data_IF_257116431108
#
_entry.id   IF_257116431108
#
_cell.length_a   1.000
_cell.length_b   1.000
_cell.length_c   1.000
_cell.angle_alpha   90.00
_cell.angle_beta   90.00
_cell.angle_gamma   90.00
#
_symmetry.space_group_name_H-M   'P 1'
#
loop_
_entity.id
_entity.type
_entity.pdbx_description
1 polymer ?
#
# COMPACT_ATOMS: atom_id res chain seq x y z
N UNK A 1 33.32 -5.72 -9.54
CA UNK A 1 32.06 -5.34 -10.38
C UNK A 1 31.09 -6.21 -10.49
N UNK A 2 30.87 -6.62 -9.72
CA UNK A 2 29.95 -7.68 -8.83
C UNK A 2 28.67 -7.77 -7.96
N UNK A 3 27.48 -6.88 -7.79
CA UNK A 3 26.66 -6.31 -7.37
C UNK A 3 25.35 -6.30 -7.67
N UNK A 4 25.43 -5.16 -8.78
CA UNK A 4 24.30 -4.50 -9.38
C UNK A 4 23.20 -5.42 -10.33
N UNK A 5 23.64 -6.17 -10.30
CA UNK A 5 22.52 -7.20 -11.11
C UNK A 5 22.06 -8.70 -10.64
N UNK A 6 22.54 -8.63 -8.83
CA UNK A 6 21.34 -9.16 -8.09
C UNK A 6 20.35 -8.26 -7.23
N UNK A 7 20.68 -7.30 -6.76
CA UNK A 7 19.89 -6.45 -6.12
C UNK A 7 18.89 -5.68 -7.58
N UNK A 8 19.10 -5.70 -8.50
CA UNK A 8 18.38 -5.47 -9.78
C UNK A 8 16.64 -6.41 -9.48
N UNK A 9 17.04 -7.44 -10.00
CA UNK A 9 16.68 -8.99 -9.93
C UNK A 9 15.62 -8.91 -8.94
N UNK A 10 15.87 -8.51 -7.49
CA UNK A 10 15.02 -8.74 -6.45
C UNK A 10 14.27 -7.61 -6.95
N UNK A 11 14.69 -6.44 -6.92
CA UNK A 11 13.74 -5.57 -6.58
C UNK A 11 12.74 -5.27 -8.07
N UNK A 12 13.08 -5.97 -9.06
CA UNK A 12 12.19 -6.12 -9.84
C UNK A 12 10.76 -6.99 -9.44
N UNK A 13 11.06 -8.19 -8.56
CA UNK A 13 10.29 -9.75 -8.01
C UNK A 13 9.80 -8.79 -7.27
N UNK A 14 10.07 -8.02 -6.23
CA UNK A 14 9.57 -7.14 -5.21
C UNK A 14 8.19 -6.40 -6.06
N UNK A 15 8.21 -5.51 -6.81
CA UNK A 15 7.55 -4.67 -7.68
C UNK A 15 6.49 -5.53 -8.40
N UNK A 16 6.63 -6.72 -8.90
CA UNK A 16 6.09 -7.33 -9.76
C UNK A 16 4.92 -7.89 -8.66
N UNK A 17 5.58 -8.62 -7.06
CA UNK A 17 4.61 -9.08 -6.63
C UNK A 17 4.13 -7.83 -5.69
N UNK A 18 4.31 -6.98 -5.66
CA UNK A 18 3.03 -5.49 -5.33
C UNK A 18 2.24 -5.25 -6.77
N UNK A 19 2.46 -5.25 -7.72
CA UNK A 19 1.55 -4.85 -8.56
C UNK A 19 0.78 -6.18 -8.87
N UNK A 20 1.02 -7.29 -8.58
CA UNK A 20 -0.04 -8.51 -9.16
C UNK A 20 -1.09 -8.52 -7.82
N UNK A 21 -0.78 -8.22 -6.62
CA UNK A 21 -1.65 -7.66 -5.23
C UNK A 21 -2.24 -7.15 -5.22
N UNK A 22 -1.74 -5.24 -5.80
CA UNK A 22 -2.62 -4.08 -6.57
C UNK A 22 -3.82 -4.88 -7.48
N UNK A 23 -3.54 -5.36 -8.26
CA UNK A 23 -4.30 -5.71 -9.62
C UNK A 23 -5.52 -6.26 -9.09
N UNK A 24 -4.84 -7.78 -8.35
CA UNK A 24 -5.64 -9.03 -8.10
C UNK A 24 -6.83 -8.81 -6.77
N UNK A 25 -5.79 -8.22 -5.90
CA UNK A 25 -6.27 -8.44 -4.40
C UNK A 25 -7.35 -6.91 -4.53
N UNK A 26 -6.52 -5.64 -4.23
CA UNK A 26 -7.15 -4.49 -3.80
C UNK A 26 -7.74 -4.04 -5.42
N UNK A 27 -7.81 -3.91 -6.60
CA UNK A 27 -8.61 -3.71 -8.12
C UNK A 27 -9.29 -4.91 -8.27
N UNK A 28 -9.14 -6.45 -7.98
CA UNK A 28 -9.91 -7.36 -8.31
C UNK A 28 -11.03 -7.56 -7.24
N UNK A 29 -10.53 -7.36 -5.87
CA UNK A 29 -11.74 -7.49 -5.14
C UNK A 29 -12.47 -6.31 -4.91
N UNK A 30 -12.30 -5.12 -5.69
CA UNK A 30 -12.99 -3.46 -5.51
C UNK A 30 -12.75 -3.66 -4.14
N UNK A 31 -11.70 -3.72 -3.48
CA UNK A 31 -11.44 -3.03 -2.26
C UNK A 31 -11.32 -1.32 -1.57
N UNK A 32 -10.47 -0.94 -3.44
CA UNK A 32 -10.18 0.25 -2.77
C UNK A 32 -11.08 1.21 -4.51
N UNK A 33 -12.20 2.19 -4.13
CA UNK A 33 -12.86 1.95 -5.29
C UNK A 33 -11.83 3.60 -6.23
N UNK A 34 -10.94 3.74 -5.83
CA UNK A 34 -9.77 4.79 -6.46
C UNK A 34 -8.82 3.89 -7.14
N UNK A 35 -8.14 2.64 -6.80
CA UNK A 35 -6.83 2.01 -7.65
C UNK A 35 -7.44 2.29 -9.06
N UNK A 36 -8.31 1.82 -9.22
CA UNK A 36 -8.40 1.14 -10.65
C UNK A 36 -8.50 2.12 -11.78
N UNK A 37 -8.65 3.16 -11.62
CA UNK A 37 -8.91 4.51 -12.67
C UNK A 37 -7.25 4.77 -12.80
N UNK A 38 -5.97 5.17 -11.58
CA UNK A 38 -5.07 5.62 -12.10
C UNK A 38 -4.41 4.31 -12.60
N UNK A 39 -4.45 3.16 -12.21
CA UNK A 39 -3.82 1.84 -12.58
C UNK A 39 -4.17 1.88 -14.12
N UNK A 40 -5.25 1.87 -14.72
CA UNK A 40 -5.36 1.86 -15.83
C UNK A 40 -5.12 2.90 -16.82
N UNK A 41 -5.18 4.30 -16.35
CA UNK A 41 -3.80 5.28 -16.69
C UNK A 41 -2.73 5.35 -16.42
N UNK A 42 -2.05 4.52 -15.82
CA UNK A 42 -0.24 4.02 -15.75
C UNK A 42 0.29 5.38 -14.61
N UNK A 43 -0.37 5.65 -14.07
CA UNK A 43 -0.63 6.82 -12.58
C UNK A 43 0.13 6.20 -11.40
N UNK A 44 0.11 5.32 -11.21
CA UNK A 44 0.44 4.23 -9.72
C UNK A 44 2.26 3.90 -10.26
N UNK A 45 3.13 4.55 -9.21
CA UNK A 45 4.17 4.57 -9.01
C UNK A 45 4.31 3.40 -8.65
N UNK A 46 5.09 2.23 -7.88
CA UNK A 46 5.46 1.21 -7.44
C UNK A 46 7.46 1.63 -7.09
N UNK A 47 7.74 2.05 -5.81
CA UNK A 47 9.28 2.27 -5.45
C UNK A 47 9.54 1.31 -4.55
N UNK A 48 10.37 0.52 -5.05
CA UNK A 48 10.98 -0.51 -4.03
C UNK A 48 12.33 -0.25 -2.97
N UNK A 49 12.32 0.26 -1.68
CA UNK A 49 13.11 0.93 -0.65
C UNK A 49 13.73 -0.50 -1.07
N UNK A 50 15.38 -0.16 -0.88
CA UNK A 50 16.41 -0.74 -0.49
C UNK A 50 17.08 -0.09 0.88
N UNK A 51 16.08 0.24 1.54
CA UNK A 51 16.50 0.53 3.00
C UNK A 51 16.26 -0.23 3.78
N UNK A 52 17.46 -0.23 4.92
CA UNK A 52 17.93 -1.29 5.93
C UNK A 52 17.66 -0.56 7.66
N UNK A 53 17.39 0.57 7.58
CA UNK A 53 17.50 1.55 8.48
C UNK A 53 16.42 2.29 8.50
N UNK A 54 15.35 2.94 9.26
CA UNK A 54 14.61 3.81 9.30
C UNK A 54 14.62 5.15 8.65
N UNK A 55 15.93 6.07 9.30
CA UNK A 55 16.39 7.09 8.63
C UNK A 55 16.54 7.36 6.86
N UNK A 56 16.74 6.13 6.42
CA UNK A 56 16.94 5.74 4.98
C UNK A 56 15.62 5.54 4.65
N UNK A 57 14.88 5.06 5.23
CA UNK A 57 13.43 4.60 4.20
C UNK A 57 12.43 6.12 4.65
N UNK A 58 12.76 6.71 5.38
CA UNK A 58 11.86 7.90 5.68
C UNK A 58 12.53 9.05 4.85
N UNK A 59 13.50 8.71 4.69
CA UNK A 59 13.97 10.07 3.05
C UNK A 59 13.62 9.15 1.93
N UNK A 60 13.59 8.01 1.38
CA UNK A 60 12.62 7.68 0.94
C UNK A 60 11.44 7.83 0.40
N UNK A 61 10.50 7.64 1.36
CA UNK A 61 9.08 8.35 1.42
C UNK A 61 9.12 9.79 1.27
N UNK A 62 9.90 10.43 1.93
CA UNK A 62 10.09 11.81 1.55
C UNK A 62 10.31 12.37 -0.33
N UNK A 63 11.16 11.52 -0.65
CA UNK A 63 11.47 11.58 -2.04
C UNK A 63 10.22 11.34 -2.52
N UNK A 64 9.34 10.45 -2.29
CA UNK A 64 8.36 9.94 -3.18
C UNK A 64 7.24 10.91 -3.09
N UNK A 65 6.62 11.25 -1.84
CA UNK A 65 5.88 12.73 -1.61
C UNK A 65 6.52 13.91 -2.17
N UNK A 66 7.72 13.97 -2.39
CA UNK A 66 8.00 15.35 -3.32
C UNK A 66 7.69 14.89 -4.80
N UNK A 67 8.35 14.13 -5.13
CA UNK A 67 7.61 13.48 -6.35
C UNK A 67 5.84 14.05 -6.61
N UNK A 68 5.60 12.94 -5.44
CA UNK A 68 3.80 13.06 -6.14
C UNK A 68 3.77 14.91 -6.02
N UNK A 69 3.96 15.67 -5.12
CA UNK A 69 3.68 16.97 -4.99
C UNK A 69 4.16 18.28 -6.42
N UNK A 70 5.68 17.63 -6.97
CA UNK A 70 6.44 18.59 -7.94
C UNK A 70 5.33 18.05 -9.17
N UNK A 71 4.36 16.72 -9.57
CA UNK A 71 4.36 15.75 -10.65
C UNK A 71 2.95 16.04 -10.71
N UNK A 72 2.39 16.48 -11.51
CA UNK A 72 1.35 16.52 -11.84
C UNK A 72 -0.02 15.14 -11.89
N UNK A 73 -1.02 15.23 -11.30
CA UNK A 73 -2.36 13.98 -11.40
C UNK A 73 -2.24 13.43 -12.14
N UNK A 74 -2.14 13.62 -13.54
CA UNK A 74 -2.51 13.10 -14.51
C UNK A 74 -1.58 12.46 -15.27
N UNK A 75 -0.31 12.46 -14.69
CA UNK A 75 0.89 11.45 -15.21
C UNK A 75 1.09 11.07 -13.86
N UNK A 76 1.44 11.28 -12.70
CA UNK A 76 1.61 10.55 -11.19
C UNK A 76 0.52 10.97 -10.26
N UNK A 77 -0.69 9.90 -9.77
CA UNK A 77 -1.53 10.24 -8.89
C UNK A 77 -1.23 9.52 -7.43
N UNK A 78 -0.71 8.25 -7.29
CA UNK A 78 -0.03 7.89 -6.57
C UNK A 78 0.98 7.23 -6.27
N UNK A 79 2.20 6.77 -5.09
CA UNK A 79 3.20 5.84 -5.19
C UNK A 79 3.33 4.80 -4.14
N UNK A 80 3.14 3.87 -4.60
CA UNK A 80 3.32 2.63 -3.25
C UNK A 80 4.71 2.28 -3.39
N UNK A 81 5.00 2.56 -1.66
CA UNK A 81 6.52 2.31 -1.49
C UNK A 81 6.37 0.90 -0.76
N UNK A 82 7.15 -0.20 -1.02
CA UNK A 82 7.15 -1.31 -0.89
C UNK A 82 8.46 -1.51 0.21
N UNK A 83 9.17 -2.10 1.49
CA UNK A 83 10.08 -2.31 1.79
C UNK A 83 10.22 -3.91 2.13
N UNK A 84 10.88 -4.75 1.33
CA UNK A 84 11.20 -5.80 1.92
C UNK A 84 12.44 -6.12 2.29
N UNK A 85 13.52 -5.10 2.85
CA UNK A 85 14.42 -5.13 3.69
C UNK A 85 14.54 -4.98 5.26
N UNK A 86 13.14 -4.42 5.64
CA UNK A 86 13.13 -4.42 7.00
C UNK A 86 11.65 -3.89 7.40
N UNK A 87 11.08 -3.79 8.20
CA UNK A 87 9.92 -3.62 8.93
C UNK A 87 8.77 -4.99 8.87
N UNK A 88 9.75 -6.36 9.16
CA UNK A 88 8.78 -7.40 8.66
C UNK A 88 8.51 -7.83 9.83
N UNK A 89 8.72 -7.06 11.12
CA UNK A 89 8.00 -7.46 12.09
C UNK A 89 6.73 -5.96 12.17
N UNK A 90 5.20 -6.50 12.22
CA UNK A 90 4.08 -5.80 12.70
C UNK A 90 4.01 -4.54 13.55
N UNK A 91 5.13 -4.74 14.75
CA UNK A 91 4.77 -3.96 15.90
C UNK A 91 6.00 -2.57 14.97
N UNK A 92 7.38 -3.16 14.78
CA UNK A 92 7.90 -1.95 14.24
C UNK A 92 7.29 -0.95 12.94
N UNK A 93 6.58 -1.93 12.04
CA UNK A 93 6.00 -1.19 11.14
C UNK A 93 5.16 -0.61 11.52
N UNK A 94 3.94 -0.09 12.41
CA UNK A 94 3.27 0.06 13.28
C UNK A 94 3.97 1.43 13.93
N UNK A 95 5.11 1.39 14.42
CA UNK A 95 5.54 2.56 15.27
C UNK A 95 6.39 3.55 14.18
N UNK A 96 6.71 2.97 13.03
CA UNK A 96 6.70 3.25 11.62
C UNK A 96 5.83 4.28 10.81
N UNK A 97 4.59 3.78 11.02
CA UNK A 97 3.70 4.84 10.30
C UNK A 97 3.65 6.36 11.21
N UNK A 98 3.83 6.23 12.36
CA UNK A 98 4.01 7.52 13.29
C UNK A 98 4.95 8.61 12.66
N UNK A 99 5.98 7.85 12.36
CA UNK A 99 7.14 8.86 12.09
C UNK A 99 6.59 9.33 10.22
N UNK A 100 6.31 8.55 9.77
CA UNK A 100 5.52 8.85 8.23
C UNK A 100 4.80 9.96 7.81
N UNK A 101 3.40 9.54 9.74
CA UNK A 101 2.61 10.71 9.40
C UNK A 101 3.16 12.21 10.17
N UNK A 102 3.65 12.09 10.88
CA UNK A 102 4.54 13.04 11.36
C UNK A 102 5.44 13.87 10.65
N UNK A 103 5.97 13.62 9.75
CA UNK A 103 6.53 13.96 8.55
C UNK A 103 5.66 14.59 7.62
N UNK A 104 4.44 13.83 6.91
CA UNK A 104 3.09 14.36 6.44
C UNK A 104 2.65 15.32 7.19
N UNK A 105 2.60 16.17 8.60
CA UNK A 105 2.41 17.20 9.03
C UNK A 105 3.29 18.37 8.85
N UNK A 106 4.59 17.89 9.46
CA UNK A 106 5.77 18.74 9.64
C UNK A 106 5.97 19.24 7.89
N UNK A 107 5.41 19.05 7.09
CA UNK A 107 5.48 19.32 5.72
C UNK A 107 4.80 20.21 5.44
N UNK A 108 3.36 20.33 6.19
CA UNK A 108 2.02 21.14 6.23
C UNK A 108 1.41 20.18 5.03
N UNK A 109 1.03 18.89 4.52
CA UNK A 109 1.10 18.44 3.79
C UNK A 109 -0.11 17.20 4.29
N UNK A 110 -0.62 17.68 5.65
CA UNK A 110 -2.51 17.17 5.92
C UNK A 110 -3.33 17.88 4.95
N UNK A 111 -4.09 17.21 5.20
CA UNK A 111 -5.11 17.55 4.08
C UNK A 111 -4.69 17.51 2.13
N UNK A 112 -3.79 17.14 2.43
CA UNK A 112 -2.80 17.22 0.48
C UNK A 112 -2.43 15.32 0.71
N UNK A 113 -2.34 15.14 1.38
CA UNK A 113 -1.65 13.22 0.80
C UNK A 113 -2.33 12.80 2.20
N UNK A 114 -2.85 11.28 1.84
CA UNK A 114 -3.29 10.58 2.96
C UNK A 114 -2.28 9.17 2.29
N UNK A 115 -2.16 8.66 4.36
CA UNK A 115 -1.12 7.39 4.27
C UNK A 115 -2.09 6.26 4.08
N UNK A 116 -2.03 5.48 3.51
CA UNK A 116 -2.51 4.00 3.62
C UNK A 116 -2.01 2.94 3.45
N UNK A 117 -1.85 1.98 4.21
CA UNK A 117 -1.27 1.55 5.29
C UNK A 117 -1.31 -0.07 4.98
N UNK A 118 -0.52 -1.43 4.73
CA UNK A 118 -0.59 -2.65 4.14
C UNK A 118 0.63 -3.34 5.36
N UNK A 119 0.79 -4.35 5.84
CA UNK A 119 1.79 -5.28 5.86
C UNK A 119 1.06 -6.47 5.95
N UNK A 120 2.61 -7.51 5.46
CA UNK A 120 1.98 -9.22 5.24
C UNK A 120 1.19 -9.88 6.91
N UNK A 121 1.70 -9.36 8.13
CA UNK A 121 0.87 -9.31 9.07
C UNK A 121 -0.04 -8.91 9.89
N UNK A 122 -0.35 -7.43 8.87
CA UNK A 122 -1.57 -6.91 9.31
C UNK A 122 -2.66 -7.45 10.35
N UNK A 123 -2.90 -6.68 11.53
CA UNK A 123 -3.70 -7.04 11.85
C UNK A 123 -4.42 -5.56 12.84
N UNK A 124 -5.53 -5.79 12.87
CA UNK A 124 -6.23 -4.35 13.14
C UNK A 124 -6.60 -4.32 14.55
N UNK A 125 -6.57 -3.34 15.40
CA UNK A 125 -6.93 -3.28 16.73
C UNK A 125 -7.84 -4.18 17.64
N UNK A 126 -8.08 -4.77 18.09
CA UNK A 126 -9.25 -5.79 18.93
C UNK A 126 -9.23 -7.15 18.06
N UNK A 127 -8.66 -7.14 16.43
CA UNK A 127 -8.74 -8.44 15.88
C UNK A 127 -8.61 -9.60 16.42
N UNK A 128 -8.77 -10.85 16.04
CA UNK A 128 -7.80 -12.06 16.04
C UNK A 128 -7.13 -12.06 14.67
N UNK A 129 -5.58 -12.28 15.37
CA UNK A 129 -5.06 -12.32 13.87
C UNK A 129 -4.95 -13.12 12.88
N UNK A 130 -6.21 -14.46 13.30
CA UNK A 130 -6.37 -15.29 12.16
C UNK A 130 -7.80 -14.85 11.42
N UNK A 131 -8.21 -13.47 11.83
CA UNK A 131 -9.46 -12.57 11.48
C UNK A 131 -9.15 -12.70 10.52
N UNK A 132 -10.69 -13.15 9.16
CA UNK A 132 -10.24 -12.62 7.64
C UNK A 132 -10.92 -11.03 7.22
N UNK A 133 -10.90 -10.56 8.16
CA UNK A 133 -11.03 -9.00 8.25
C UNK A 133 -9.64 -8.21 8.12
N UNK A 134 -8.52 -8.76 8.30
CA UNK A 134 -6.92 -8.59 8.44
C UNK A 134 -6.60 -8.51 7.01
N UNK A 135 -7.14 -9.65 6.35
CA UNK A 135 -7.18 -9.80 4.65
C UNK A 135 -7.27 -8.43 3.85
N UNK A 136 -7.91 -7.04 4.23
CA UNK A 136 -8.10 -6.33 3.31
C UNK A 136 -6.82 -5.55 3.00
N UNK A 137 -5.87 -5.24 4.19
CA UNK A 137 -4.81 -4.55 4.38
C UNK A 137 -3.52 -5.61 4.34
N UNK A 138 -3.52 -6.73 4.37
CA UNK A 138 -2.39 -7.85 4.03
C UNK A 138 -1.89 -7.67 2.70
N UNK A 139 -0.63 -7.67 2.86
CA UNK A 139 -0.18 -7.15 1.55
C UNK A 139 1.19 -8.24 0.85
N UNK A 140 2.13 -8.36 -0.16
CA UNK A 140 2.95 -9.21 0.04
C UNK A 140 4.00 -9.02 0.90
N UNK A 141 4.56 -7.79 0.84
CA UNK A 141 5.24 -6.82 1.68
C UNK A 141 5.40 -5.93 2.64
N UNK A 142 5.66 -5.41 3.57
CA UNK A 142 5.37 -3.94 4.03
C UNK A 142 5.09 -2.92 3.27
N UNK A 143 3.92 -2.23 2.68
CA UNK A 143 3.88 -0.97 1.56
C UNK A 143 3.19 0.07 2.31
N UNK A 144 3.58 1.26 2.27
CA UNK A 144 3.11 2.67 1.86
C UNK A 144 2.53 2.85 1.05
N UNK A 145 0.85 3.09 1.10
CA UNK A 145 0.62 3.83 -0.21
C UNK A 145 0.28 5.23 -0.02
N UNK A 146 1.00 6.15 -0.85
CA UNK A 146 0.89 7.60 -1.01
C UNK A 146 -0.01 8.18 -1.77
N UNK A 147 -1.44 8.84 -1.18
CA UNK A 147 -2.52 8.97 -2.04
C UNK A 147 -2.75 10.56 -2.08
N UNK A 148 -3.08 11.09 -3.20
CA UNK A 148 -3.26 12.64 -3.06
C UNK A 148 -4.99 12.45 -2.46
N UNK A 149 -5.48 13.42 -1.68
CA UNK A 149 -6.68 13.42 -0.84
C UNK A 149 -7.63 14.07 -1.87
N UNK A 150 -7.25 15.46 -2.50
CA UNK A 150 -7.80 15.89 -3.73
C UNK A 150 -8.37 14.83 -4.79
N UNK A 151 -7.78 13.67 -4.90
CA UNK A 151 -8.57 12.71 -6.00
C UNK A 151 -9.50 11.79 -5.47
N UNK A 152 -8.88 10.88 -4.29
CA UNK A 152 -10.08 10.50 -3.23
C UNK A 152 -11.12 10.96 -2.94
N UNK A 153 -10.97 12.46 -2.85
CA UNK A 153 -12.60 13.46 -2.39
C UNK A 153 -13.13 12.86 -3.30
N UNK A 154 -12.53 13.81 -4.66
CA UNK A 154 -13.57 13.53 -6.05
C UNK A 154 -14.12 11.98 -6.61
N UNK A 155 -13.59 11.22 -6.24
CA UNK A 155 -14.35 9.39 -6.27
C UNK A 155 -15.24 9.64 -5.47
N UNK A 156 -15.02 9.68 -4.26
CA UNK A 156 -15.93 9.24 -2.72
C UNK A 156 -17.35 10.43 -2.89
N UNK A 157 -17.68 11.58 -3.36
CA UNK A 157 -18.26 12.55 -3.89
C UNK A 157 -19.10 11.49 -4.83
N UNK A 158 -19.10 11.02 -5.50
CA UNK A 158 -19.78 10.12 -6.47
C UNK A 158 -19.61 8.86 -6.28
N UNK A 159 -19.27 8.01 -4.99
CA UNK A 159 -19.50 6.84 -4.21
C UNK A 159 -20.97 6.71 -3.46
N UNK A 160 -21.86 5.73 -3.90
CA UNK A 160 -22.54 5.24 -3.44
C UNK A 160 -22.22 5.14 -1.57
N UNK A 161 -22.53 5.84 -0.13
CA UNK A 161 -22.50 5.42 0.78
C UNK A 161 -20.66 5.03 1.11
N UNK A 162 -19.30 5.95 0.95
CA UNK A 162 -18.18 6.10 1.48
C UNK A 162 -17.57 5.98 2.58
N UNK A 163 -18.93 5.62 3.72
CA UNK A 163 -18.52 5.22 5.24
C UNK A 163 -18.75 3.67 4.93
N UNK A 164 -19.32 3.22 3.82
CA UNK A 164 -19.78 1.26 4.63
C UNK A 164 -18.13 0.75 3.33
N UNK A 165 -17.50 1.66 2.66
CA UNK A 165 -16.07 0.63 2.01
C UNK A 165 -15.74 -0.07 3.36
N UNK A 166 -14.83 -0.14 4.18
CA UNK A 166 -14.66 -0.62 5.13
C UNK A 166 -15.60 -2.16 5.69
N UNK A 167 -16.61 -2.06 5.97
CA UNK A 167 -17.31 -3.00 6.17
C UNK A 167 -17.89 -4.08 4.81
N UNK A 168 -17.65 -3.27 3.61
CA UNK A 168 -17.96 -3.98 1.97
C UNK A 168 -16.99 -4.81 1.99
N UNK A 169 -15.44 -4.08 2.36
CA UNK A 169 -14.11 -4.92 2.22
C UNK A 169 -14.33 -5.87 2.86
N UNK A 170 -14.69 -6.11 4.22
CA UNK A 170 -14.66 -7.24 5.33
C UNK A 170 -15.49 -8.37 4.68
N UNK A 171 -16.78 -7.77 4.30
CA UNK A 171 -17.57 -8.91 4.13
C UNK A 171 -17.09 -9.60 2.92
N UNK A 172 -16.55 -8.80 1.53
CA UNK A 172 -15.76 -9.16 0.36
C UNK A 172 -14.80 -10.34 1.01
N UNK A 173 -13.86 -10.04 1.79
CA UNK A 173 -12.83 -10.73 2.05
C UNK A 173 -12.82 -12.49 2.68
N UNK A 174 -14.27 -11.79 3.68
CA UNK A 174 -15.01 -12.93 4.51
C UNK A 174 -15.36 -14.06 3.45
N UNK A 175 -16.19 -13.74 2.57
CA UNK A 175 -16.70 -14.40 1.47
C UNK A 175 -15.71 -15.41 0.77
N UNK A 176 -14.58 -15.18 0.35
CA UNK A 176 -13.38 -15.62 -0.37
C UNK A 176 -13.64 -17.02 0.41
N UNK A 177 -13.53 -18.34 -0.82
CA UNK A 177 -13.43 -19.57 -0.56
C UNK A 177 -11.83 -19.52 -0.26
N UNK A 178 -11.50 -20.57 0.74
CA UNK A 178 -10.29 -20.99 0.51
C UNK A 178 -9.28 -21.08 -0.24
N UNK A 179 -9.68 -21.92 -1.35
CA UNK A 179 -8.87 -22.00 -2.70
C UNK A 179 -8.57 -20.33 -3.39
N UNK A 180 -9.57 -19.17 -3.27
CA UNK A 180 -9.61 -18.16 -3.87
C UNK A 180 -8.17 -17.44 -2.68
N UNK A 181 -8.56 -17.80 -1.29
CA UNK A 181 -7.70 -16.74 -0.15
C UNK A 181 -6.16 -17.54 -0.85
N UNK A 182 -6.07 -18.93 -1.05
CA UNK A 182 -4.70 -19.46 -1.29
C UNK A 182 -4.12 -18.93 -2.64
N UNK A 183 -4.57 -18.51 -3.57
CA UNK A 183 -4.69 -18.31 -5.00
C UNK A 183 -4.68 -16.46 -4.70
N UNK A 184 -4.97 -16.14 -4.28
CA UNK A 184 -4.96 -14.10 -3.67
C UNK A 184 -3.59 -13.63 -2.68
N UNK A 185 -3.89 -14.82 -2.05
CA UNK A 185 -2.68 -14.39 -0.71
C UNK A 185 -1.63 -15.36 -0.86
N UNK A 186 -0.82 -16.31 -1.63
CA UNK A 186 -0.07 -17.24 -1.72
C UNK A 186 0.88 -17.06 -0.70
N UNK A 187 1.46 -15.99 -0.15
CA UNK A 187 2.42 -15.65 0.74
C UNK A 187 2.11 -15.82 2.62
N UNK A 188 1.06 -16.09 2.56
CA UNK A 188 0.21 -16.36 3.73
C UNK A 188 0.20 -17.70 4.38
N UNK A 189 0.51 -18.50 2.87
CA UNK A 189 -0.20 -19.88 3.25
C UNK A 189 0.91 -20.69 2.91
N UNK A 190 1.95 -20.24 2.72
CA UNK A 190 3.26 -20.93 2.26
C UNK A 190 3.75 -21.64 3.60
#
# INVERSE_FOLDING_TARGET
>A
MTNQRSTQTDSQVVSQAVEQWLNDVVIGLNLCPFAAKPQRNKQIKIFVSDAQVEEVLLEDILTQLMELDSTPADQLETTLVAVPNMLDDFYDYNMFIDWVEALIRQQNWEGVFQLATFHPDYCFGGADPDDDENLTNRSPYPVFHLIREESMERVLKHYPNPEAIPDTNIARVESLSPQERRKLFPYLFS
#
